data_IF_094785320618
#
_entry.id   IF_094785320618
#
_cell.length_a   1.000
_cell.length_b   1.000
_cell.length_c   1.000
_cell.angle_alpha   90.00
_cell.angle_beta   90.00
_cell.angle_gamma   90.00
#
_symmetry.space_group_name_H-M   'P 1'
#
loop_
_entity.id
_entity.type
_entity.pdbx_description
1 polymer ?
#
# COMPACT_ATOMS: atom_id res chain seq x y z
N UNK A 1 -8.52 -11.20 -12.45
CA UNK A 1 -7.08 -11.51 -12.59
C UNK A 1 -6.56 -12.58 -12.16
N UNK A 2 -6.61 -13.35 -13.97
CA UNK A 2 -6.10 -14.64 -14.00
C UNK A 2 -4.61 -14.53 -14.12
N UNK A 3 -3.61 -15.57 -13.45
CA UNK A 3 -2.41 -15.79 -13.86
C UNK A 3 -1.74 -17.62 -13.67
N UNK A 4 -0.65 -17.70 -14.30
CA UNK A 4 0.19 -18.81 -14.02
C UNK A 4 1.84 -18.36 -14.04
N UNK A 5 2.37 -19.29 -13.42
CA UNK A 5 3.73 -18.87 -12.36
C UNK A 5 4.73 -19.96 -12.56
N UNK A 6 4.94 -20.67 -14.51
CA UNK A 6 5.38 -21.78 -14.31
C UNK A 6 6.65 -22.33 -13.11
N UNK A 7 7.74 -21.16 -12.91
CA UNK A 7 8.73 -21.39 -12.38
C UNK A 7 8.28 -22.47 -10.77
N UNK A 8 6.51 -21.73 -10.42
CA UNK A 8 6.28 -22.01 -8.86
C UNK A 8 5.17 -22.75 -9.20
N UNK A 9 4.63 -23.54 -10.45
CA UNK A 9 3.70 -24.53 -10.75
C UNK A 9 2.52 -24.03 -9.85
N UNK A 10 2.28 -22.77 -9.87
CA UNK A 10 0.78 -22.24 -9.54
C UNK A 10 -0.19 -21.18 -10.40
N UNK A 11 -1.23 -21.79 -10.89
CA UNK A 11 -1.90 -21.14 -11.68
C UNK A 11 -3.24 -20.97 -10.64
N UNK A 12 -3.72 -19.42 -10.95
CA UNK A 12 -4.90 -19.04 -10.26
C UNK A 12 -5.65 -17.89 -10.77
N UNK A 13 -6.39 -17.74 -10.23
CA UNK A 13 -7.64 -16.02 -10.50
C UNK A 13 -8.14 -15.46 -9.52
N UNK A 14 -7.78 -13.96 -9.44
CA UNK A 14 -8.30 -13.42 -8.21
C UNK A 14 -9.45 -12.73 -8.63
N UNK A 15 -10.25 -12.73 -8.09
CA UNK A 15 -11.71 -11.90 -7.92
C UNK A 15 -12.17 -11.00 -6.94
N UNK A 16 -12.11 -9.93 -7.36
CA UNK A 16 -11.83 -9.05 -6.27
C UNK A 16 -12.49 -7.60 -6.85
N UNK A 17 -13.57 -7.19 -5.52
CA UNK A 17 -14.27 -5.60 -6.13
C UNK A 17 -13.48 -4.48 -4.69
N UNK A 18 -14.27 -3.57 -5.39
CA UNK A 18 -13.52 -1.86 -4.52
C UNK A 18 -15.30 -1.32 -4.57
N UNK A 19 -15.21 -1.31 -3.47
CA UNK A 19 -16.70 -0.41 -2.74
C UNK A 19 -16.34 0.54 -2.10
N UNK A 20 -17.13 2.34 -2.20
CA UNK A 20 -16.80 3.32 -1.47
C UNK A 20 -17.86 3.30 -0.44
N UNK A 21 -18.72 2.54 -0.49
CA UNK A 21 -19.67 2.42 0.07
C UNK A 21 -19.77 1.30 1.26
N UNK A 22 -18.78 0.47 1.27
CA UNK A 22 -18.85 -0.50 2.00
C UNK A 22 -18.87 0.00 3.38
N UNK A 23 -17.43 1.16 3.81
CA UNK A 23 -16.84 1.31 5.20
C UNK A 23 -18.38 1.98 5.74
N UNK A 24 -19.49 2.18 5.37
CA UNK A 24 -20.48 2.85 5.72
C UNK A 24 -21.42 2.20 6.41
N UNK A 25 -21.30 0.80 5.69
CA UNK A 25 -22.33 -0.45 6.42
C UNK A 25 -21.52 -1.96 6.92
N UNK A 26 -19.89 -0.94 7.74
CA UNK A 26 -19.02 -1.61 8.35
C UNK A 26 -18.48 -2.81 7.66
N UNK A 27 -18.34 -2.91 6.65
CA UNK A 27 -17.69 -3.56 5.56
C UNK A 27 -16.20 -3.25 4.68
N UNK A 28 -15.61 -3.75 4.42
CA UNK A 28 -14.00 -3.62 4.18
C UNK A 28 -14.14 -3.02 2.23
N UNK A 29 -13.45 -1.77 1.98
CA UNK A 29 -13.31 -1.40 0.83
C UNK A 29 -13.16 -2.75 -0.16
N UNK A 30 -11.79 -3.08 0.02
CA UNK A 30 -11.89 -4.95 -0.80
C UNK A 30 -12.43 -5.57 -0.77
N UNK A 31 -12.84 -6.67 -1.05
CA UNK A 31 -13.70 -7.82 -1.05
C UNK A 31 -12.75 -8.84 -2.31
N UNK A 32 -12.78 -9.65 -1.69
CA UNK A 32 -11.39 -10.25 -3.02
C UNK A 32 -11.81 -12.01 -2.24
N UNK A 33 -11.87 -13.21 -3.76
CA UNK A 33 -11.15 -14.41 -3.50
C UNK A 33 -10.52 -14.74 -4.34
N UNK A 34 -9.20 -15.32 -3.71
CA UNK A 34 -8.48 -16.34 -4.86
C UNK A 34 -9.02 -17.87 -4.81
N UNK A 35 -9.40 -18.47 -6.01
CA UNK A 35 -9.23 -19.54 -6.38
C UNK A 35 -7.47 -19.90 -6.76
N UNK A 36 -7.55 -21.04 -6.67
CA UNK A 36 -6.14 -21.86 -7.34
C UNK A 36 -6.26 -23.07 -7.66
N UNK A 37 -5.85 -23.36 -8.70
CA UNK A 37 -5.53 -24.94 -9.55
C UNK A 37 -4.48 -25.23 -9.67
N UNK A 38 -5.02 -26.67 -9.71
CA UNK A 38 -3.63 -27.67 -9.99
C UNK A 38 -2.99 -27.21 -12.06
N UNK A 39 -2.00 -26.66 -11.90
CA UNK A 39 -1.78 -26.24 -13.64
C UNK A 39 -1.42 -26.98 -14.54
N UNK A 40 -1.26 -29.01 -13.91
CA UNK A 40 -1.01 -30.01 -15.05
C UNK A 40 -2.39 -30.23 -15.17
N UNK A 41 -2.75 -30.65 -14.30
CA UNK A 41 -4.58 -31.13 -14.59
C UNK A 41 -5.76 -30.29 -15.10
N UNK A 42 -5.50 -29.19 -14.63
CA UNK A 42 -6.62 -27.90 -14.42
C UNK A 42 -7.50 -28.28 -13.10
N UNK A 43 -7.25 -29.32 -11.94
CA UNK A 43 -7.93 -29.50 -10.85
C UNK A 43 -8.06 -28.25 -10.13
N UNK A 44 -9.15 -28.00 -9.62
CA UNK A 44 -9.28 -26.75 -8.41
C UNK A 44 -8.68 -27.43 -7.03
N UNK A 45 -8.05 -26.86 -6.77
CA UNK A 45 -7.42 -26.00 -5.23
C UNK A 45 -7.82 -26.20 -4.11
N UNK A 46 -7.86 -25.17 -4.04
CA UNK A 46 -8.71 -24.19 -2.96
C UNK A 46 -9.21 -22.72 -3.29
N UNK A 47 -9.91 -22.17 -2.87
CA UNK A 47 -10.40 -20.68 -2.72
C UNK A 47 -10.04 -20.23 -1.03
N UNK A 48 -9.66 -19.14 -1.34
CA UNK A 48 -9.12 -18.38 -0.27
C UNK A 48 -9.46 -16.97 -0.11
N UNK A 49 -9.63 -16.52 0.91
CA UNK A 49 -9.66 -15.05 1.36
C UNK A 49 -8.59 -14.04 0.54
N UNK A 50 -9.24 -13.07 0.06
CA UNK A 50 -8.44 -12.23 -0.95
C UNK A 50 -7.89 -10.88 -0.08
N UNK A 51 -8.74 -10.74 0.87
CA UNK A 51 -8.56 -9.05 1.21
C UNK A 51 -7.22 -8.86 1.43
N UNK A 52 -7.21 -9.68 2.65
CA UNK A 52 -5.86 -9.18 2.85
C UNK A 52 -4.42 -9.91 2.45
N UNK A 53 -4.24 -10.90 1.53
CA UNK A 53 -3.63 -11.05 0.90
C UNK A 53 -3.52 -9.64 -0.35
N UNK A 54 -4.49 -9.55 -0.75
CA UNK A 54 -4.38 -8.15 -1.81
C UNK A 54 -3.49 -6.98 -1.06
N UNK A 55 -4.01 -6.47 0.01
CA UNK A 55 -3.40 -5.54 1.32
C UNK A 55 -1.74 -5.56 0.56
N UNK A 56 -1.55 -7.18 1.29
CA UNK A 56 -0.28 -7.34 1.50
C UNK A 56 0.89 -7.46 0.36
N UNK A 57 0.05 -8.08 -0.56
CA UNK A 57 0.92 -8.09 -2.25
C UNK A 57 1.11 -6.74 -2.50
N UNK A 58 0.07 -6.05 -2.52
CA UNK A 58 -0.17 -4.32 -2.94
C UNK A 58 1.22 -3.69 -2.44
N UNK A 59 1.53 -3.09 -1.05
CA UNK A 59 2.49 -3.33 -0.14
C UNK A 59 3.73 -3.36 -0.94
N UNK A 60 4.09 -5.00 -0.51
CA UNK A 60 5.09 -5.48 -1.20
C UNK A 60 6.05 -5.37 -2.68
N UNK A 61 5.05 -5.58 -3.78
CA UNK A 61 4.75 -4.70 -4.78
C UNK A 61 5.69 -3.34 -4.92
N UNK A 62 5.36 -2.68 -4.25
CA UNK A 62 5.97 -0.74 -4.31
C UNK A 62 6.98 -0.69 -3.22
N UNK A 63 7.28 -1.81 -2.35
CA UNK A 63 8.21 -1.82 -1.42
C UNK A 63 9.60 -2.63 -2.47
N UNK A 64 9.76 -3.28 -3.24
CA UNK A 64 10.48 -3.79 -3.83
C UNK A 64 10.87 -2.88 -5.23
N UNK A 65 9.43 -2.69 -5.54
CA UNK A 65 10.08 -1.38 -7.09
C UNK A 65 11.18 -0.57 -6.16
N UNK A 66 10.68 -0.31 -5.24
CA UNK A 66 11.40 1.11 -4.51
C UNK A 66 12.25 1.11 -4.13
N UNK A 67 12.70 -0.35 -3.70
CA UNK A 67 13.93 -0.94 -3.48
C UNK A 67 15.30 -0.73 -4.46
N UNK A 68 15.23 -1.44 -5.49
CA UNK A 68 16.10 -1.32 -6.91
C UNK A 68 15.59 -0.39 -7.53
N UNK A 69 14.57 0.58 -7.60
CA UNK A 69 15.01 1.81 -7.88
C UNK A 69 15.72 2.83 -7.11
N UNK A 70 15.08 3.06 -6.14
CA UNK A 70 16.13 3.92 -5.34
C UNK A 70 17.57 3.66 -5.18
N UNK A 71 18.07 2.49 -5.02
CA UNK A 71 19.14 2.14 -4.83
C UNK A 71 20.00 2.29 -3.29
N UNK A 72 19.32 2.85 -2.42
CA UNK A 72 19.50 3.50 -0.88
C UNK A 72 18.62 2.71 -0.42
N UNK A 73 19.32 2.44 1.30
CA UNK A 73 19.07 1.56 2.02
C UNK A 73 18.11 2.20 3.57
N UNK A 74 18.49 3.58 3.61
CA UNK A 74 17.88 4.85 4.43
C UNK A 74 16.80 5.49 3.73
N UNK A 75 15.94 5.48 4.07
CA UNK A 75 15.25 6.79 3.28
C UNK A 75 13.78 7.34 4.52
N UNK A 76 13.24 8.84 4.12
CA UNK A 76 11.95 9.03 4.28
C UNK A 76 10.80 8.52 3.46
N UNK A 77 10.01 8.30 4.01
CA UNK A 77 8.86 7.51 3.82
C UNK A 77 7.30 8.13 3.66
N UNK A 78 6.77 8.61 2.69
CA UNK A 78 5.62 9.87 2.37
C UNK A 78 4.18 8.67 2.21
N UNK A 79 3.67 8.71 3.04
CA UNK A 79 2.01 8.58 2.95
C UNK A 79 0.49 9.18 2.61
N UNK A 80 0.48 8.93 0.96
CA UNK A 80 -1.18 9.87 1.62
C UNK A 80 -2.65 8.58 1.67
N UNK A 81 -3.26 8.33 2.16
CA UNK A 81 -4.13 7.18 3.15
C UNK A 81 -3.74 7.08 4.40
N UNK A 82 -4.52 7.01 5.31
CA UNK A 82 -4.32 6.73 6.85
C UNK A 82 -5.49 5.03 6.86
N UNK A 83 -6.07 4.71 5.40
CA UNK A 83 -6.62 3.18 5.81
C UNK A 83 -5.54 2.00 5.40
N UNK A 84 -6.32 0.74 5.20
CA UNK A 84 -5.89 -0.79 5.27
C UNK A 84 -4.90 -1.14 4.29
N UNK A 85 -4.27 -0.08 3.10
CA UNK A 85 -3.46 -0.39 1.77
C UNK A 85 -1.91 0.50 2.92
N UNK A 86 -2.63 1.90 3.03
CA UNK A 86 -1.63 2.72 3.98
C UNK A 86 -1.18 1.92 5.16
N UNK A 87 -1.16 0.62 5.83
CA UNK A 87 -0.80 0.18 6.56
C UNK A 87 -0.22 -0.70 6.37
N UNK A 88 -0.29 -1.75 5.22
CA UNK A 88 0.77 -2.75 4.55
C UNK A 88 1.48 -2.06 3.97
N UNK A 89 1.17 -0.94 3.38
CA UNK A 89 2.81 -0.16 2.19
C UNK A 89 3.77 -0.21 3.26
N UNK A 90 3.34 0.47 4.68
CA UNK A 90 3.99 0.85 6.05
C UNK A 90 5.30 -0.16 6.32
N UNK A 91 4.58 -1.59 6.40
CA UNK A 91 4.62 -2.48 7.33
C UNK A 91 5.98 -3.40 5.71
N UNK A 92 5.22 -3.33 4.22
CA UNK A 92 6.01 -3.96 3.55
C UNK A 92 7.49 -3.13 3.37
N UNK A 93 7.47 -1.85 3.38
CA UNK A 93 8.74 -0.95 3.16
C UNK A 93 9.51 -1.01 4.34
N UNK A 94 9.07 -1.21 5.18
CA UNK A 94 9.70 -1.51 6.77
C UNK A 94 10.48 -2.90 6.95
N UNK A 95 10.28 -3.68 6.10
CA UNK A 95 10.79 -4.52 5.98
C UNK A 95 12.19 -4.87 4.90
N UNK A 96 11.91 -3.82 4.26
CA UNK A 96 13.71 -3.38 3.08
C UNK A 96 14.40 -2.63 3.03
N UNK A 97 13.61 -1.57 3.86
CA UNK A 97 14.16 -0.26 4.43
C UNK A 97 14.46 0.33 5.85
N UNK A 98 15.38 1.05 6.10
CA UNK A 98 15.89 1.77 7.65
C UNK A 98 15.15 2.73 7.06
N UNK A 99 14.12 3.08 7.95
CA UNK A 99 12.84 4.17 7.44
C UNK A 99 13.48 5.32 8.83
N UNK A 100 14.04 6.31 8.10
CA UNK A 100 13.87 7.46 9.39
C UNK A 100 12.77 8.19 10.22
N UNK A 101 11.54 8.20 9.02
CA UNK A 101 10.89 9.11 9.65
C UNK A 101 9.49 8.48 8.64
N UNK A 102 8.20 8.66 9.19
CA UNK A 102 7.17 8.32 8.09
C UNK A 102 6.32 9.85 8.07
N UNK A 103 6.27 10.11 7.01
CA UNK A 103 4.99 11.44 7.18
C UNK A 103 3.71 11.10 6.18
N UNK A 104 2.57 11.24 7.01
CA UNK A 104 1.52 10.50 6.91
C UNK A 104 0.42 11.71 6.93
N UNK A 105 -0.31 11.66 5.62
CA UNK A 105 -1.68 12.73 4.96
C UNK A 105 -2.87 11.82 5.03
N UNK A 106 -4.08 12.23 5.52
CA UNK A 106 -5.17 11.76 5.12
C UNK A 106 -6.09 13.01 5.16
N UNK A 107 -7.40 13.03 4.35
CA UNK A 107 -8.46 14.03 4.96
C UNK A 107 -9.06 13.69 6.12
N UNK A 108 -9.02 12.87 6.10
CA UNK A 108 -9.84 12.55 7.88
C UNK A 108 -8.74 12.18 9.29
N UNK A 109 -8.43 13.17 9.50
CA UNK A 109 -7.59 13.42 10.96
C UNK A 109 -7.46 12.48 12.08
N UNK A 110 -9.13 11.98 11.94
CA UNK A 110 -9.20 10.36 13.32
C UNK A 110 -8.53 9.19 12.19
N UNK A 111 -8.93 9.20 11.15
CA UNK A 111 -7.61 8.18 10.67
C UNK A 111 -6.33 8.31 10.42
N UNK A 112 -5.63 9.40 10.49
CA UNK A 112 -4.32 9.59 10.44
C UNK A 112 -4.07 9.11 12.51
N UNK A 113 -4.37 9.70 13.13
CA UNK A 113 -4.37 9.27 14.37
C UNK A 113 -4.19 7.61 15.04
N UNK A 114 -5.52 7.10 14.35
CA UNK A 114 -5.69 5.36 14.58
C UNK A 114 -4.39 4.70 13.97
N UNK A 115 -4.27 5.53 12.76
CA UNK A 115 -3.01 4.93 11.61
C UNK A 115 -1.63 5.18 12.59
N UNK A 116 -1.44 6.17 13.49
CA UNK A 116 -0.33 6.29 14.06
C UNK A 116 -0.37 5.48 15.42
N UNK A 117 -1.53 5.77 16.26
CA UNK A 117 -1.22 4.78 17.00
C UNK A 117 -1.32 3.48 16.70
N UNK A 118 -1.33 2.72 15.93
CA UNK A 118 -1.19 1.08 15.26
C UNK A 118 -0.19 0.93 15.24
N UNK A 119 0.19 1.78 14.20
CA UNK A 119 1.20 1.57 13.46
C UNK A 119 2.73 1.86 13.74
N UNK A 120 2.89 3.07 15.18
CA UNK A 120 3.87 3.02 15.84
C UNK A 120 4.19 1.62 16.75
N UNK A 121 3.28 0.74 17.28
CA UNK A 121 3.25 -0.37 17.81
C UNK A 121 3.78 -1.37 17.18
N UNK A 122 3.83 -1.03 15.39
CA UNK A 122 4.17 -2.24 14.66
C UNK A 122 5.58 -2.14 14.12
N UNK A 123 5.77 -0.87 13.64
CA UNK A 123 7.19 -0.44 13.62
C UNK A 123 8.21 0.95 14.60
N UNK A 124 9.31 0.72 14.21
CA UNK A 124 10.17 1.33 15.27
C UNK A 124 10.33 2.45 15.09
N UNK A 125 9.69 3.26 13.91
CA UNK A 125 10.12 4.41 12.79
C UNK A 125 8.90 5.57 13.88
N UNK A 126 9.77 6.87 13.64
CA UNK A 126 8.73 7.90 14.10
C UNK A 126 7.74 8.58 12.88
N UNK A 127 6.51 8.62 13.48
CA UNK A 127 5.17 8.20 12.01
C UNK A 127 4.92 9.74 12.56
N UNK A 128 4.88 10.49 11.83
CA UNK A 128 4.33 12.13 12.01
C UNK A 128 3.21 12.40 11.02
N UNK A 129 1.91 13.08 11.32
CA UNK A 129 1.06 13.82 10.61
C UNK A 129 1.77 14.68 10.00
N UNK A 130 1.00 14.83 8.50
CA UNK A 130 0.90 16.05 8.01
C UNK A 130 0.34 17.24 7.89
N UNK A 131 1.02 18.37 8.07
CA UNK A 131 0.17 19.28 8.19
C UNK A 131 -0.94 19.56 6.72
N UNK A 132 -0.28 19.76 5.85
CA UNK A 132 -1.14 19.97 4.60
C UNK A 132 -0.91 18.59 3.68
N UNK A 133 -1.73 18.51 2.49
CA UNK A 133 -1.14 17.47 1.95
C UNK A 133 0.10 17.79 0.55
N UNK A 134 0.48 19.05 1.15
CA UNK A 134 2.26 19.19 0.36
C UNK A 134 3.07 19.19 1.20
N UNK A 135 2.85 18.70 2.17
CA UNK A 135 4.13 18.31 2.78
C UNK A 135 4.83 17.00 3.12
N UNK A 136 4.07 16.45 2.69
CA UNK A 136 4.23 15.14 2.54
C UNK A 136 5.62 14.58 1.20
N UNK A 137 5.12 15.30 0.34
CA UNK A 137 6.64 15.48 -0.66
C UNK A 137 7.54 16.08 -0.11
N UNK A 138 7.45 17.30 0.50
CA UNK A 138 8.52 17.91 0.97
C UNK A 138 9.21 17.22 1.66
N UNK A 139 8.84 16.58 2.79
CA UNK A 139 9.61 15.48 4.18
C UNK A 139 10.20 14.39 3.40
N UNK A 140 9.94 13.90 2.35
CA UNK A 140 10.16 12.07 1.93
C UNK A 140 10.93 12.27 0.82
N UNK A 141 11.50 11.15 0.64
CA UNK A 141 12.03 10.47 -0.45
C UNK A 141 11.72 9.66 -1.37
N UNK A 142 10.41 8.80 -0.82
CA UNK A 142 9.64 8.11 -1.52
C UNK A 142 8.04 8.44 -1.38
N UNK A 143 7.26 8.48 -1.83
CA UNK A 143 6.10 8.80 -1.70
C UNK A 143 5.09 8.12 -2.46
N UNK A 144 4.31 7.38 -1.36
CA UNK A 144 3.25 6.27 -1.95
C UNK A 144 1.76 6.92 -1.65
N UNK A 145 0.52 6.97 -2.65
CA UNK A 145 -0.66 7.49 -2.80
C UNK A 145 -1.92 6.46 -2.72
N UNK A 146 -2.27 5.65 -1.47
CA UNK A 146 -3.23 4.74 -1.47
C UNK A 146 -4.31 5.47 -1.22
N UNK A 147 -4.87 6.48 -1.63
CA UNK A 147 -6.11 7.36 -1.87
C UNK A 147 -7.09 7.10 -2.70
N UNK A 148 -8.60 7.12 -2.51
CA UNK A 148 -9.75 7.08 -3.75
C UNK A 148 -9.94 8.36 -4.21
N UNK A 149 -8.71 9.74 -3.91
CA UNK A 149 -8.72 10.98 -4.35
C UNK A 149 -9.51 10.90 -5.69
N UNK A 150 -10.25 11.81 -6.21
CA UNK A 150 -10.67 11.55 -7.66
C UNK A 150 -10.30 12.95 -7.98
N UNK A 151 -9.20 13.76 -7.28
CA UNK A 151 -8.94 15.43 -7.84
C UNK A 151 -7.66 15.72 -8.27
N UNK A 152 -6.74 14.80 -8.86
CA UNK A 152 -5.32 15.37 -9.13
C UNK A 152 -4.72 16.17 -7.96
N UNK A 153 -4.65 15.75 -6.14
CA UNK A 153 -4.59 16.47 -5.60
C UNK A 153 -2.86 16.85 -5.01
N UNK A 154 -2.49 15.38 -5.36
CA UNK A 154 -0.55 16.16 -5.60
C UNK A 154 -0.47 16.30 -6.99
N UNK A 155 0.44 17.71 -6.72
CA UNK A 155 0.90 18.16 -8.11
C UNK A 155 2.21 17.93 -8.33
N UNK A 156 2.65 18.04 -9.41
CA UNK A 156 3.95 17.95 -9.74
C UNK A 156 4.82 18.90 -9.48
N UNK A 157 4.30 20.03 -9.03
CA UNK A 157 5.38 21.39 -8.30
C UNK A 157 5.65 20.57 -6.91
N UNK A 158 5.07 20.26 -6.34
CA UNK A 158 5.45 19.35 -5.03
C UNK A 158 6.29 18.49 -5.08
N UNK A 159 6.89 17.72 -6.06
CA UNK A 159 7.89 16.37 -6.29
C UNK A 159 9.18 17.11 -6.73
N UNK A 160 9.98 16.19 -5.61
CA UNK A 160 11.69 16.92 -5.68
C UNK A 160 12.41 16.06 -6.87
N UNK A 161 13.28 16.38 -7.58
CA UNK A 161 14.09 15.31 -8.37
C UNK A 161 14.34 14.77 -7.82
N UNK A 162 14.40 13.17 -8.47
CA UNK A 162 14.98 12.15 -8.04
C UNK A 162 13.99 11.31 -7.09
N UNK A 163 12.84 11.85 -6.74
CA UNK A 163 12.56 11.20 -5.57
C UNK A 163 11.02 10.31 -6.40
N UNK A 164 10.63 8.98 -5.46
CA UNK A 164 9.98 8.06 -6.38
C UNK A 164 8.61 8.49 -6.18
N UNK A 165 7.45 8.38 -6.36
CA UNK A 165 6.05 8.32 -6.35
C UNK A 165 5.57 7.49 -7.02
N UNK A 166 4.38 6.32 -6.13
CA UNK A 166 3.42 5.20 -6.40
C UNK A 166 2.78 5.58 -6.19
N UNK A 167 1.69 6.56 -7.42
CA UNK A 167 0.16 6.29 -7.35
C UNK A 167 -0.40 5.40 -7.59
N UNK A 168 -1.23 4.66 -6.47
CA UNK A 168 -1.81 3.24 -6.33
C UNK A 168 -3.02 3.45 -6.24
N UNK A 169 -3.57 4.40 -5.44
CA UNK A 169 -5.30 4.31 -5.16
C UNK A 169 -6.25 4.97 -6.24
#
# INVERSE_FOLDING_TARGET
MPAYIHSKKSAGIKCVGGSLNNPSWGLPYIIALILLFDPETGIFRCIVDGEQITNYRTGAQAAVAAKYISGRKKIKLGIYGAGAQGRTQLMAFAEVFDIEKVVIYDINPEAVKKYIDEMSKVVKTEICAAASAEDVPKEADIVVSVTHGRNKFIKSSWIKPGQIVFPMG
#
